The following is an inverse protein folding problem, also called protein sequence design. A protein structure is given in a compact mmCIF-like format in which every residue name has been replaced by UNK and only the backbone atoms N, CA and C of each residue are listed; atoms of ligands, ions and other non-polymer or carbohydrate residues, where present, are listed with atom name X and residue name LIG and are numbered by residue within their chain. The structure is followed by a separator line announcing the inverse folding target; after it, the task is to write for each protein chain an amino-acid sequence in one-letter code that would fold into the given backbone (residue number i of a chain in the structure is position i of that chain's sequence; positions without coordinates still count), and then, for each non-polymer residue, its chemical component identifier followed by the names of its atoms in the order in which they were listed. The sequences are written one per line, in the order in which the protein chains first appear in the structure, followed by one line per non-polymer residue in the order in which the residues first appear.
data_IF_738509106277
#
_entry.id   IF_738509106277
#
_cell.length_a   1.000
_cell.length_b   1.000
_cell.length_c   1.000
_cell.angle_alpha   90.00
_cell.angle_beta   90.00
_cell.angle_gamma   90.00
#
_symmetry.space_group_name_H-M   'P 1'
#
loop_
_entity.id
_entity.type
_entity.pdbx_description
1 polymer ?
#
# COMPACT_ATOMS: atom_id res chain seq x y z
N UNK A 1 -13.87 -18.54 -10.57
CA UNK A 1 -13.91 -16.82 -10.39
C UNK A 1 -14.73 -16.69 -9.09
N UNK A 2 -15.70 -16.73 -8.71
CA UNK A 2 -16.61 -15.89 -7.05
C UNK A 2 -15.14 -15.68 -5.99
N UNK A 3 -14.77 -17.27 -5.73
CA UNK A 3 -13.67 -17.36 -4.63
C UNK A 3 -12.32 -16.23 -4.66
N UNK A 4 -12.00 -16.64 -6.14
CA UNK A 4 -10.57 -15.85 -6.35
C UNK A 4 -11.09 -14.38 -6.37
N UNK A 5 -12.34 -14.16 -6.99
CA UNK A 5 -12.82 -12.32 -6.37
C UNK A 5 -12.70 -11.77 -5.24
N UNK A 6 -13.44 -12.69 -4.48
CA UNK A 6 -13.60 -12.08 -2.87
C UNK A 6 -12.47 -12.47 -2.36
N UNK A 7 -11.30 -13.32 -2.34
CA UNK A 7 -10.23 -13.26 -2.29
C UNK A 7 -9.36 -11.73 -2.45
N UNK A 8 -8.70 -11.43 -3.67
CA UNK A 8 -8.63 -10.64 -3.81
C UNK A 8 -9.33 -9.02 -3.99
N UNK A 9 -10.98 -9.27 -3.45
CA UNK A 9 -11.28 -7.86 -2.76
C UNK A 9 -10.92 -7.61 -1.73
N UNK A 10 -10.94 -9.09 -0.68
CA UNK A 10 -10.89 -8.46 0.71
C UNK A 10 -8.85 -7.77 0.72
N UNK A 11 -8.26 -8.34 0.11
CA UNK A 11 -6.60 -7.67 -0.11
C UNK A 11 -6.85 -6.49 -0.26
N UNK A 12 -7.44 -5.81 -1.14
CA UNK A 12 -7.47 -4.56 -1.50
C UNK A 12 -8.38 -4.02 -0.53
N UNK A 13 -9.03 -4.55 0.32
CA UNK A 13 -9.57 -3.93 0.83
C UNK A 13 -9.02 -3.65 2.54
N UNK A 14 -8.16 -4.88 2.73
CA UNK A 14 -6.82 -4.71 3.58
C UNK A 14 -5.95 -3.56 3.47
N UNK A 15 -5.71 -3.35 2.40
CA UNK A 15 -4.65 -2.15 1.88
C UNK A 15 -5.24 -0.79 1.58
N UNK A 16 -6.84 -0.90 1.77
CA UNK A 16 -7.25 0.67 2.02
C UNK A 16 -7.46 0.45 3.33
N UNK A 17 -7.55 -0.30 4.26
CA UNK A 17 -7.22 -0.09 5.75
C UNK A 17 -5.87 0.32 6.20
N UNK A 18 -4.72 -0.56 5.61
CA UNK A 18 -3.66 0.31 5.81
C UNK A 18 -3.23 1.45 5.34
N UNK A 19 -3.63 2.14 4.45
CA UNK A 19 -3.39 3.80 3.53
C UNK A 19 -4.53 4.43 4.80
N UNK A 20 -5.19 3.94 5.02
CA UNK A 20 -6.40 4.83 6.06
C UNK A 20 -5.66 5.17 7.59
N UNK A 21 -5.00 4.28 8.34
CA UNK A 21 -4.32 4.29 9.19
C UNK A 21 -2.95 4.34 9.26
N UNK A 22 -2.06 4.51 7.91
CA UNK A 22 -0.90 5.36 7.89
C UNK A 22 -1.84 7.21 7.62
N UNK A 23 -2.36 7.19 6.93
CA UNK A 23 -3.02 8.84 7.06
C UNK A 23 -3.84 9.55 8.17
N UNK A 24 -4.13 8.90 9.39
CA UNK A 24 -4.00 8.85 10.51
C UNK A 24 -3.29 8.86 11.68
N UNK A 25 -1.95 8.62 11.50
CA UNK A 25 -0.99 8.33 11.87
C UNK A 25 0.13 9.53 11.49
N UNK A 26 -0.01 10.42 10.42
CA UNK A 26 0.34 11.49 9.36
C UNK A 26 -0.27 12.49 10.13
N UNK A 27 -1.24 12.45 10.57
CA UNK A 27 -1.97 13.44 10.79
C UNK A 27 -2.16 13.58 12.44
N UNK A 28 -1.57 12.02 13.37
CA UNK A 28 -1.15 12.52 14.51
C UNK A 28 -0.05 12.90 14.61
N UNK A 29 1.05 12.38 13.91
CA UNK A 29 2.81 13.57 13.90
C UNK A 29 2.60 15.14 13.36
N UNK A 30 1.56 15.32 12.73
CA UNK A 30 1.55 16.58 12.67
C UNK A 30 1.31 17.65 13.00
N UNK A 31 -0.01 17.10 13.94
CA UNK A 31 -0.25 17.64 15.49
C UNK A 31 0.57 18.23 16.83
N UNK A 32 1.36 16.63 16.25
CA UNK A 32 2.44 17.01 17.72
C UNK A 32 3.95 17.86 17.01
N UNK A 33 3.37 18.53 15.56
CA UNK A 33 4.69 19.11 15.28
C UNK A 33 5.92 18.53 14.11
N UNK A 34 5.41 17.59 13.86
CA UNK A 34 6.17 16.35 13.30
C UNK A 34 5.93 17.06 11.84
N UNK A 35 6.64 17.80 11.10
CA UNK A 35 6.41 18.34 9.78
C UNK A 35 7.46 18.00 8.74
N UNK A 36 7.52 17.46 7.41
CA UNK A 36 8.45 17.03 6.50
C UNK A 36 9.76 18.69 6.31
N UNK A 37 9.13 19.71 6.92
CA UNK A 37 10.17 21.11 7.12
C UNK A 37 10.46 21.48 8.53
N UNK A 38 10.49 20.65 9.42
CA UNK A 38 10.64 20.94 10.90
C UNK A 38 10.27 19.82 11.81
N UNK A 39 11.31 19.15 12.65
CA UNK A 39 10.79 17.98 13.63
C UNK A 39 11.09 18.75 14.85
N UNK A 40 10.12 19.16 16.00
CA UNK A 40 10.59 19.65 17.36
C UNK A 40 11.32 17.93 18.66
N UNK A 41 11.08 17.21 17.78
CA UNK A 41 11.04 15.90 18.94
C UNK A 41 12.10 15.53 18.07
N UNK A 42 13.24 15.45 17.64
CA UNK A 42 14.68 15.59 17.79
C UNK A 42 15.47 15.31 16.00
N UNK A 43 15.81 14.47 15.29
CA UNK A 43 16.74 15.20 14.20
C UNK A 43 15.68 16.04 13.26
N UNK A 44 16.18 17.18 12.74
CA UNK A 44 15.51 18.13 11.78
C UNK A 44 15.10 17.04 10.69
N UNK A 45 15.96 16.54 9.94
CA UNK A 45 15.78 15.48 9.22
C UNK A 45 14.84 14.53 8.96
N UNK A 46 14.86 14.05 10.19
CA UNK A 46 13.65 12.55 10.50
C UNK A 46 12.37 12.74 9.70
N UNK A 47 11.71 14.16 9.80
CA UNK A 47 10.60 14.85 9.52
C UNK A 47 10.24 14.40 7.94
N UNK A 48 11.51 14.72 6.98
CA UNK A 48 11.51 14.77 5.63
C UNK A 48 11.71 13.43 5.14
N UNK A 49 12.29 13.07 5.86
CA UNK A 49 13.28 11.46 5.14
C UNK A 49 11.71 10.46 5.57
N UNK A 50 10.94 10.54 6.48
CA UNK A 50 10.15 9.73 7.19
C UNK A 50 8.72 10.02 6.54
N UNK A 51 8.38 11.00 6.18
CA UNK A 51 6.83 11.89 5.10
C UNK A 51 7.65 11.42 3.75
N UNK A 52 8.55 10.79 3.09
CA UNK A 52 8.94 11.19 1.70
C UNK A 52 8.91 9.57 1.70
N UNK A 53 9.34 8.55 2.07
CA UNK A 53 9.56 7.68 2.16
C UNK A 53 8.84 6.44 2.35
N UNK A 54 7.60 6.74 4.16
CA UNK A 54 6.35 6.74 4.06
C UNK A 54 5.47 6.78 2.97
N UNK A 55 5.50 8.16 2.40
CA UNK A 55 4.31 8.64 1.35
C UNK A 55 4.50 7.91 0.62
N UNK A 56 5.48 8.36 -0.18
CA UNK A 56 5.63 7.28 -1.37
C UNK A 56 5.26 5.85 -1.64
N UNK A 57 5.95 5.04 -0.61
CA UNK A 57 5.14 3.99 -0.43
C UNK A 57 3.78 3.68 -0.20
N UNK A 58 3.21 4.57 0.54
CA UNK A 58 1.21 4.69 0.70
C UNK A 58 0.73 5.22 -0.67
N UNK A 59 1.55 5.98 -1.41
CA UNK A 59 1.10 6.35 -3.10
C UNK A 59 1.17 4.23 -3.81
N UNK A 60 2.09 3.78 -3.54
CA UNK A 60 2.23 2.31 -3.88
C UNK A 60 1.11 1.50 -3.84
N UNK A 61 1.14 1.79 -2.38
CA UNK A 61 -0.31 0.76 -1.63
C UNK A 61 -1.43 1.44 -2.40
N UNK A 62 -1.52 2.51 -2.82
CA UNK A 62 -2.90 3.39 -3.26
C UNK A 62 -3.50 2.89 -4.36
N UNK A 63 -2.05 2.75 -5.66
CA UNK A 63 -2.16 2.22 -6.82
C UNK A 63 -2.46 1.47 -7.26
N UNK A 64 -1.81 -0.09 -5.77
CA UNK A 64 -1.88 -1.26 -6.13
C UNK A 64 -3.55 -1.51 -5.39
N UNK A 65 -4.09 -0.47 -4.74
CA UNK A 65 -5.27 -1.48 -4.27
C UNK A 65 -6.54 -0.98 -5.47
N UNK A 66 -6.29 0.18 -6.11
CA UNK A 66 -6.55 0.18 -7.46
C UNK A 66 -6.67 -1.20 -8.27
N UNK A 67 -5.25 -0.98 -8.76
CA UNK A 67 -5.08 -2.20 -9.20
C UNK A 67 -5.76 -3.65 -9.52
N UNK A 68 -5.29 -4.26 -7.98
CA UNK A 68 -6.09 -4.99 -7.46
C UNK A 68 -7.76 -5.14 -7.79
N UNK A 69 -8.45 -3.79 -7.01
CA UNK A 69 -9.89 -3.86 -7.71
C UNK A 69 -9.97 -3.91 -9.30
N UNK A 70 -9.48 -3.34 -9.80
CA UNK A 70 -9.88 -3.66 -11.42
C UNK A 70 -9.52 -4.57 -11.99
N UNK A 71 -8.51 -5.70 -11.12
CA UNK A 71 -8.12 -6.54 -11.67
C UNK A 71 -9.26 -7.94 -11.28
N UNK A 72 -9.52 -7.84 -9.66
CA UNK A 72 -10.82 -8.32 -9.51
C UNK A 72 -12.16 -8.38 -10.10
N UNK A 73 -12.56 -7.38 -10.62
CA UNK A 73 -13.66 -7.10 -11.27
C UNK A 73 -13.88 -7.65 -12.92
N UNK A 74 -12.50 -7.60 -13.07
CA UNK A 74 -12.24 -8.17 -14.80
C UNK A 74 -12.23 -9.95 -14.36
N UNK A 75 -11.46 -10.41 -13.32
CA UNK A 75 -11.90 -11.70 -12.93
C UNK A 75 -13.45 -12.24 -13.10
N UNK A 76 -14.03 -11.32 -12.03
CA UNK A 76 -15.64 -11.83 -12.10
C UNK A 76 -16.44 -11.48 -13.26
N UNK A 77 -16.05 -10.70 -14.47
CA UNK A 77 -16.52 -11.16 -15.82
C UNK A 77 -16.02 -11.70 -16.31
N UNK A 78 -14.72 -12.74 -16.15
CA UNK A 78 -14.60 -13.84 -17.06
C UNK A 78 -13.96 -13.22 -18.02
N UNK A 79 -13.24 -11.99 -18.21
CA UNK A 79 -12.27 -11.58 -19.00
C UNK A 79 -11.47 -12.63 -19.10
N UNK A 80 -10.70 -12.82 -18.60
CA UNK A 80 -9.34 -14.04 -18.30
C UNK A 80 -9.93 -15.41 -18.87
N UNK A 81 -10.59 -15.86 -18.38
CA UNK A 81 -11.26 -17.48 -18.99
C UNK A 81 -11.29 -17.06 -21.00
N UNK A 82 -12.01 -16.24 -21.18
CA UNK A 82 -11.84 -15.88 -22.63
C UNK A 82 -10.65 -15.83 -23.33
N UNK A 83 -9.69 -15.10 -22.55
CA UNK A 83 -7.86 -14.71 -23.19
C UNK A 83 -7.41 -15.88 -23.16
N UNK A 84 -7.78 -16.89 -21.95
CA UNK A 84 -7.00 -18.56 -22.52
C UNK A 84 -5.64 -18.20 -21.09
N UNK A 85 -5.16 -16.92 -20.48
CA UNK A 85 -3.70 -16.68 -20.34
C UNK A 85 -4.09 -15.84 -18.47
N UNK A 86 -3.93 -16.54 -17.43
CA UNK A 86 -4.34 -15.85 -16.55
C UNK A 86 -2.79 -14.91 -15.85
N UNK A 87 -2.07 -14.61 -16.23
CA UNK A 87 -1.01 -13.81 -16.57
C UNK A 87 -0.59 -12.78 -15.51
N UNK A 88 -1.84 -11.96 -16.27
CA UNK A 88 -1.68 -10.51 -15.22
C UNK A 88 -2.42 -10.53 -14.10
N UNK A 89 -3.00 -11.71 -13.61
CA UNK A 89 -3.69 -11.94 -12.34
C UNK A 89 -2.20 -12.29 -11.58
N UNK A 90 -1.30 -13.11 -11.72
CA UNK A 90 0.23 -13.59 -11.34
C UNK A 90 0.69 -11.95 -11.05
N UNK A 91 1.21 -11.37 -12.38
CA UNK A 91 2.06 -10.28 -12.36
C UNK A 91 1.61 -8.90 -11.01
N UNK A 92 -0.32 -9.16 -11.11
CA UNK A 92 -0.65 -8.53 -9.68
C UNK A 92 -0.43 -8.86 -8.61
N UNK A 93 -0.32 -10.01 -8.47
CA UNK A 93 0.09 -10.54 -7.16
C UNK A 93 1.57 -10.29 -7.15
N UNK A 94 2.41 -10.37 -7.55
CA UNK A 94 3.71 -10.03 -7.82
C UNK A 94 4.25 -8.81 -7.15
N UNK A 95 3.33 -7.65 -7.65
CA UNK A 95 3.18 -6.36 -7.65
C UNK A 95 3.28 -6.39 -6.11
N UNK A 96 1.73 -6.69 -5.91
CA UNK A 96 1.64 -6.24 -4.24
C UNK A 96 2.44 -7.31 -3.15
N UNK A 97 2.80 -8.23 -3.43
CA UNK A 97 4.05 -9.05 -2.67
C UNK A 97 5.21 -7.97 -2.72
N UNK A 98 5.95 -7.36 -3.93
CA UNK A 98 6.64 -6.55 -3.65
C UNK A 98 6.90 -4.96 -2.76
N UNK A 99 5.73 -4.53 -3.08
CA UNK A 99 5.10 -3.72 -2.15
C UNK A 99 5.25 -3.84 -0.52
N UNK A 100 4.65 -5.14 -0.29
CA UNK A 100 4.51 -5.55 1.20
C UNK A 100 5.30 -5.73 1.80
N UNK A 101 6.45 -6.44 0.85
CA UNK A 101 8.05 -6.64 1.38
C UNK A 101 8.54 -5.53 1.58
N UNK A 102 8.53 -3.87 0.85
CA UNK A 102 9.13 -2.74 0.94
C UNK A 102 8.81 -2.76 2.25
N UNK A 103 7.21 -2.81 2.62
CA UNK A 103 6.99 -1.87 4.27
C UNK A 103 7.62 -2.86 5.14
N UNK A 104 8.05 -3.90 5.46
CA UNK A 104 8.50 -4.79 6.30
C UNK A 104 9.78 -4.13 6.35
N UNK A 105 10.63 -3.45 5.43
CA UNK A 105 11.82 -2.68 5.87
C UNK A 105 11.87 -1.39 6.37
N UNK A 106 10.58 -0.89 5.54
CA UNK A 106 10.53 0.33 5.87
C UNK A 106 10.06 0.51 7.83
N UNK A 107 9.53 -0.33 7.99
CA UNK A 107 8.92 -0.41 9.26
C UNK A 107 10.02 -0.75 10.27
N UNK A 108 10.86 -1.82 9.87
CA UNK A 108 11.96 -1.98 10.36
C UNK A 108 12.55 -0.88 11.28
N UNK A 109 13.07 -0.22 9.80
CA UNK A 109 14.37 0.93 10.10
C UNK A 109 13.61 1.99 10.75
N UNK A 110 12.28 2.61 10.94
CA UNK A 110 11.32 3.82 11.35
C UNK A 110 11.12 3.69 12.78
N UNK A 111 10.61 1.92 13.10
CA UNK A 111 9.89 1.79 14.60
C UNK A 111 10.51 1.15 14.83
N UNK A 112 11.34 0.19 14.89
CA UNK A 112 12.01 -1.04 16.18
C UNK A 112 13.73 -0.30 16.29
N UNK A 113 14.13 0.58 15.20
CA UNK A 113 15.50 1.08 15.60
C UNK A 113 15.13 3.04 15.79
#
# INVERSE_FOLDING_TARGET
RANTTALMLITAAFGATFVGMQAFEWTKLIREGVRPWGNPLGAAQFGSCFFMITGFHGLHVSAGVIYLTVVALRVWRGFYDRKGSYETVEITGLYWHFVDLVWVFIFAFFYLW
#
